data_IF_437986892363
#
_entry.id   IF_437986892363
#
_cell.length_a   1.000
_cell.length_b   1.000
_cell.length_c   1.000
_cell.angle_alpha   90.00
_cell.angle_beta   90.00
_cell.angle_gamma   90.00
#
_symmetry.space_group_name_H-M   'P 1'
#
loop_
_entity.id
_entity.type
_entity.pdbx_description
1 polymer ?
#
# COMPACT_ATOMS: atom_id res chain seq x y z
N UNK A 1 25.57 2.94 48.17
CA UNK A 1 25.79 4.79 47.53
C UNK A 1 27.84 4.22 47.35
N UNK A 2 28.04 5.27 46.31
CA UNK A 2 29.51 5.78 46.41
C UNK A 2 29.64 6.50 47.40
N UNK A 3 31.14 6.22 47.89
CA UNK A 3 31.55 7.08 49.01
C UNK A 3 30.96 8.36 49.11
N UNK A 4 31.95 8.60 47.51
CA UNK A 4 31.43 10.29 47.29
C UNK A 4 30.20 10.49 47.34
N UNK A 5 29.29 10.02 47.50
CA UNK A 5 27.92 10.90 47.09
C UNK A 5 27.20 10.75 49.01
N UNK A 6 27.83 10.26 49.42
CA UNK A 6 27.64 10.27 51.24
C UNK A 6 27.93 11.90 51.68
N UNK A 7 29.13 12.26 51.34
CA UNK A 7 29.92 13.13 51.99
C UNK A 7 28.66 14.51 51.40
N UNK A 8 28.66 14.81 50.08
CA UNK A 8 27.60 15.76 49.68
C UNK A 8 25.83 15.51 50.28
N UNK A 9 25.67 14.54 50.50
CA UNK A 9 24.39 14.35 51.14
C UNK A 9 24.11 14.90 52.75
N UNK A 10 25.50 14.88 54.09
CA UNK A 10 25.63 14.95 55.05
C UNK A 10 25.92 16.55 54.64
N UNK A 11 26.13 17.21 53.83
CA UNK A 11 26.85 18.77 53.79
C UNK A 11 25.18 19.00 53.41
N UNK A 12 24.32 18.60 52.76
CA UNK A 12 23.11 18.92 52.11
C UNK A 12 22.21 18.92 53.23
N UNK A 13 22.50 18.09 54.19
CA UNK A 13 21.22 18.11 55.30
C UNK A 13 21.34 18.99 56.26
N UNK A 14 23.10 18.91 56.29
CA UNK A 14 23.33 20.03 57.33
C UNK A 14 22.71 21.70 57.17
N UNK A 15 23.10 21.81 56.03
CA UNK A 15 22.67 23.06 55.54
C UNK A 15 21.10 23.44 54.93
N UNK A 16 20.53 22.05 54.89
CA UNK A 16 19.18 21.96 55.33
C UNK A 16 18.33 22.07 56.66
N UNK A 17 19.43 22.40 57.67
CA UNK A 17 18.97 22.32 58.66
C UNK A 17 18.55 21.18 59.73
N UNK A 18 18.25 19.86 58.88
CA UNK A 18 18.37 18.66 59.10
C UNK A 18 18.83 18.16 59.98
N UNK A 19 18.34 17.03 60.75
CA UNK A 19 19.10 16.15 61.44
C UNK A 19 20.12 14.96 61.03
N UNK A 20 21.14 14.95 61.92
CA UNK A 20 21.75 13.99 61.31
C UNK A 20 20.99 12.70 60.97
N UNK A 21 21.61 11.34 59.96
CA UNK A 21 20.88 10.42 60.06
C UNK A 21 20.80 9.81 61.36
N UNK A 22 20.02 8.94 62.14
CA UNK A 22 19.97 8.51 63.04
C UNK A 22 21.25 7.29 63.05
N UNK A 23 21.28 6.64 61.86
CA UNK A 23 21.78 5.25 61.85
C UNK A 23 22.53 5.46 60.23
N UNK A 24 23.42 4.97 60.25
CA UNK A 24 24.71 5.02 59.34
C UNK A 24 24.52 3.71 58.51
N UNK A 25 23.61 2.51 58.58
CA UNK A 25 23.09 1.86 58.14
C UNK A 25 21.92 1.99 56.81
N UNK A 26 21.34 3.36 57.37
CA UNK A 26 20.27 4.47 56.66
C UNK A 26 20.64 5.17 55.39
N UNK A 27 20.47 4.73 54.36
CA UNK A 27 21.07 5.82 52.95
C UNK A 27 20.29 7.04 53.44
N UNK A 28 21.11 8.47 53.35
CA UNK A 28 20.71 9.37 53.81
C UNK A 28 19.97 10.45 52.49
N UNK A 29 19.87 9.78 51.32
CA UNK A 29 18.27 9.95 50.36
C UNK A 29 17.29 9.60 50.94
N UNK A 30 17.06 8.33 51.20
CA UNK A 30 16.09 7.60 52.18
C UNK A 30 15.74 8.11 53.32
N UNK A 31 16.91 8.65 54.08
CA UNK A 31 15.96 9.68 54.80
C UNK A 31 15.73 10.65 54.86
N UNK A 32 16.16 11.21 54.13
CA UNK A 32 15.91 12.87 53.77
C UNK A 32 14.30 12.53 52.84
N UNK A 33 14.05 11.78 52.10
CA UNK A 33 12.53 11.01 51.51
C UNK A 33 11.73 10.96 52.18
N UNK A 34 12.21 10.24 53.69
CA UNK A 34 11.21 9.84 54.72
C UNK A 34 11.39 11.24 55.25
N UNK A 35 11.58 12.37 55.74
CA UNK A 35 11.45 13.50 55.90
C UNK A 35 10.09 13.89 55.16
N UNK A 36 10.43 14.12 53.98
CA UNK A 36 10.23 14.84 53.00
C UNK A 36 8.34 14.30 52.03
N UNK A 37 8.06 12.83 52.29
CA UNK A 37 7.70 12.65 51.24
C UNK A 37 6.38 11.90 52.49
N UNK A 38 5.94 12.17 53.54
CA UNK A 38 5.03 11.89 54.35
C UNK A 38 4.99 10.11 54.36
N UNK A 39 5.33 9.69 53.87
CA UNK A 39 5.97 8.04 54.33
C UNK A 39 6.53 7.53 55.71
N UNK A 40 5.66 7.92 56.57
CA UNK A 40 6.46 7.04 57.60
C UNK A 40 5.75 5.39 58.11
N UNK A 41 5.80 4.86 56.44
CA UNK A 41 5.51 3.25 56.42
C UNK A 41 7.08 2.71 56.30
N UNK A 42 7.60 2.37 58.17
CA UNK A 42 8.38 1.11 58.34
C UNK A 42 7.53 0.43 59.36
N UNK A 43 7.51 -0.82 59.13
CA UNK A 43 6.75 -1.59 60.50
C UNK A 43 8.15 -0.94 61.37
N UNK A 44 8.47 -0.72 61.80
CA UNK A 44 9.23 -0.34 63.65
C UNK A 44 7.84 -0.18 64.56
N UNK A 45 7.68 -1.56 65.54
CA UNK A 45 6.92 -2.06 66.31
C UNK A 45 6.88 -1.46 67.53
N UNK A 46 7.07 0.17 67.41
CA UNK A 46 7.51 1.05 68.85
C UNK A 46 6.46 2.26 68.86
N UNK A 47 5.60 2.19 68.05
CA UNK A 47 4.59 3.48 68.09
C UNK A 47 3.29 3.82 66.96
N UNK A 48 2.29 2.90 67.35
CA UNK A 48 1.49 3.42 66.35
C UNK A 48 1.24 4.74 65.88
N UNK A 49 0.98 5.22 64.91
CA UNK A 49 0.50 6.36 64.30
C UNK A 49 -0.25 7.35 64.76
N UNK A 50 -0.26 8.45 65.36
CA UNK A 50 -0.86 9.22 66.05
C UNK A 50 -2.48 9.65 65.43
N UNK A 51 -2.11 9.70 64.68
CA UNK A 51 -3.68 9.52 62.91
C UNK A 51 -4.62 8.34 63.30
N UNK A 52 -3.18 7.02 63.45
CA UNK A 52 -4.25 5.52 63.39
C UNK A 52 -4.93 5.18 65.08
N UNK A 53 -4.08 5.79 66.35
CA UNK A 53 -4.50 6.32 67.38
C UNK A 53 -5.70 7.39 67.79
N UNK A 54 -5.49 8.34 67.02
CA UNK A 54 -6.81 9.60 67.15
C UNK A 54 -8.02 8.64 66.58
N UNK A 55 -7.91 8.21 65.09
CA UNK A 55 -8.89 7.36 64.63
C UNK A 55 -9.80 6.27 65.34
N UNK A 56 -8.79 5.54 65.80
CA UNK A 56 -9.43 4.71 66.94
C UNK A 56 -10.08 5.31 68.38
N UNK A 57 -10.04 6.17 68.51
CA UNK A 57 -10.26 6.85 69.62
C UNK A 57 -12.35 7.35 69.61
N UNK A 58 -12.10 7.10 68.50
CA UNK A 58 -13.72 8.21 68.09
C UNK A 58 -13.84 9.28 68.29
N UNK A 59 -12.96 10.61 68.84
CA UNK A 59 -12.92 11.23 69.02
C UNK A 59 -12.41 12.40 67.69
N UNK A 60 -13.31 12.60 66.89
CA UNK A 60 -12.95 13.17 65.32
C UNK A 60 -12.94 14.56 65.47
N UNK A 61 -13.06 15.12 66.63
CA UNK A 61 -12.58 16.60 67.12
C UNK A 61 -11.17 16.89 67.32
N UNK A 62 -10.55 16.05 68.07
CA UNK A 62 -9.53 15.82 68.32
C UNK A 62 -8.29 15.53 66.80
N UNK A 63 -8.88 14.43 66.56
CA UNK A 63 -8.35 13.85 65.18
C UNK A 63 -8.31 15.23 63.96
N UNK A 64 -9.74 16.02 63.62
CA UNK A 64 -9.27 17.26 63.04
C UNK A 64 -8.05 18.03 63.00
N UNK A 65 -8.21 18.35 64.68
CA UNK A 65 -7.61 19.77 65.25
C UNK A 65 -5.75 19.14 65.21
N UNK A 66 -5.47 17.71 65.40
CA UNK A 66 -3.98 17.16 64.70
C UNK A 66 -4.15 17.35 63.26
N UNK A 67 -4.82 16.88 62.60
CA UNK A 67 -4.83 17.05 61.21
C UNK A 67 -4.12 18.52 60.81
N UNK A 68 -5.31 19.59 61.01
CA UNK A 68 -4.64 21.01 60.71
C UNK A 68 -3.71 21.54 61.36
N UNK A 69 -3.03 21.15 62.33
CA UNK A 69 -2.07 21.12 62.90
C UNK A 69 -0.70 20.76 62.75
N UNK A 70 -0.90 19.06 61.97
CA UNK A 70 0.43 18.70 61.12
C UNK A 70 0.32 19.59 60.28
N UNK A 71 -1.01 19.61 59.15
CA UNK A 71 -0.56 20.17 58.19
C UNK A 71 -0.01 22.00 58.14
N UNK A 72 -0.21 22.73 58.96
CA UNK A 72 0.24 23.79 59.14
C UNK A 72 1.64 23.60 59.35
N UNK A 73 2.22 22.19 59.88
CA UNK A 73 3.46 22.43 60.06
C UNK A 73 4.45 21.67 59.10
N UNK A 74 3.34 21.00 57.95
CA UNK A 74 4.11 20.35 56.69
C UNK A 74 4.23 21.44 55.92
N UNK A 75 3.27 22.46 56.04
CA UNK A 75 3.25 23.43 55.17
C UNK A 75 4.25 24.39 55.45
N UNK A 76 4.82 24.80 56.72
CA UNK A 76 5.75 25.69 57.37
C UNK A 76 7.24 25.30 57.39
N UNK A 77 7.14 23.63 57.00
CA UNK A 77 8.53 22.92 56.80
C UNK A 77 8.22 23.01 55.37
N UNK A 78 7.82 22.89 53.96
CA UNK A 78 7.23 23.36 52.43
C UNK A 78 8.18 24.55 52.50
N UNK A 79 7.41 25.65 52.83
CA UNK A 79 7.77 26.84 52.46
C UNK A 79 9.76 27.35 53.34
N UNK A 80 9.73 26.51 54.45
CA UNK A 80 11.23 26.76 54.87
C UNK A 80 12.21 25.88 53.84
N UNK A 81 11.96 24.90 53.03
CA UNK A 81 12.30 23.87 51.88
C UNK A 81 12.11 24.21 50.92
N UNK A 82 10.98 25.11 50.20
CA UNK A 82 11.15 25.89 48.72
C UNK A 82 12.52 26.72 48.47
N UNK A 83 13.19 27.45 49.01
CA UNK A 83 14.26 28.13 48.64
C UNK A 83 15.44 26.85 48.26
N UNK A 84 15.45 25.46 49.16
CA UNK A 84 16.43 24.76 48.95
C UNK A 84 16.36 24.03 47.20
N UNK A 85 14.97 23.69 47.54
CA UNK A 85 14.73 22.93 46.38
C UNK A 85 15.15 23.86 45.14
N UNK A 86 14.06 24.98 44.98
CA UNK A 86 14.70 26.44 43.69
C UNK A 86 16.19 26.04 43.19
N UNK A 87 17.23 26.09 44.57
CA UNK A 87 18.35 26.21 44.27
C UNK A 87 18.83 25.03 43.81
N UNK A 88 18.71 23.99 44.12
CA UNK A 88 18.93 22.85 43.72
C UNK A 88 18.41 22.55 42.07
N UNK A 89 17.28 22.90 41.84
CA UNK A 89 16.66 22.91 40.62
C UNK A 89 17.31 23.59 39.75
N UNK A 90 18.09 25.07 40.16
CA UNK A 90 19.00 25.76 39.28
C UNK A 90 20.47 25.71 39.36
N UNK A 91 20.97 24.91 40.20
CA UNK A 91 22.31 24.11 40.30
C UNK A 91 22.16 23.11 38.74
N UNK A 92 21.26 22.02 39.07
CA UNK A 92 21.23 20.95 38.11
C UNK A 92 20.74 21.75 36.44
N UNK A 93 20.52 22.77 36.46
CA UNK A 93 20.65 23.31 35.16
C UNK A 93 21.31 24.05 34.63
N UNK A 94 22.30 24.90 35.86
CA UNK A 94 23.54 25.42 35.78
C UNK A 94 24.68 24.34 35.30
N UNK A 95 24.63 23.11 36.15
CA UNK A 95 25.52 21.73 35.72
C UNK A 95 25.20 21.46 34.05
N UNK A 96 23.75 21.42 34.05
CA UNK A 96 23.55 20.52 32.79
C UNK A 96 23.76 21.56 31.92
N UNK A 97 23.57 23.25 31.59
CA UNK A 97 24.21 24.08 30.84
C UNK A 97 25.94 24.09 30.40
N UNK A 98 26.56 24.08 31.87
CA UNK A 98 27.90 23.51 31.88
C UNK A 98 28.04 22.18 30.89
N UNK A 99 27.59 21.54 30.94
CA UNK A 99 27.41 19.77 30.68
C UNK A 99 28.13 20.27 29.10
N UNK A 100 26.72 20.93 28.71
CA UNK A 100 26.32 21.17 26.90
C UNK A 100 27.40 21.79 26.54
N UNK A 101 27.93 22.97 27.17
CA UNK A 101 28.88 23.67 26.21
C UNK A 101 29.42 22.62 26.44
N UNK A 102 29.79 21.85 27.41
CA UNK A 102 31.21 21.26 26.93
C UNK A 102 31.34 20.05 25.50
N UNK A 103 30.41 19.68 25.55
CA UNK A 103 30.40 18.78 24.66
C UNK A 103 30.11 19.36 22.88
N UNK A 104 29.22 20.50 23.18
CA UNK A 104 29.43 21.17 22.00
C UNK A 104 30.61 21.63 21.45
N UNK A 105 31.68 22.26 22.79
CA UNK A 105 33.31 22.48 22.49
C UNK A 105 33.88 21.71 21.84
N UNK A 106 33.91 20.72 22.29
CA UNK A 106 34.33 18.96 22.36
C UNK A 106 33.72 18.62 20.61
N UNK A 107 32.64 19.14 20.26
CA UNK A 107 32.03 18.41 19.27
C UNK A 107 32.50 19.52 18.02
N UNK A 108 32.84 21.15 17.95
CA UNK A 108 33.70 21.72 17.21
C UNK A 108 34.89 21.64 17.28
N UNK A 109 35.28 21.45 18.28
CA UNK A 109 36.77 20.63 17.89
C UNK A 109 37.07 19.89 17.51
N UNK A 110 36.56 18.67 17.59
CA UNK A 110 36.61 17.30 16.23
C UNK A 110 36.17 17.31 15.03
N UNK A 111 34.88 17.78 14.98
CA UNK A 111 34.55 18.78 13.48
C UNK A 111 35.53 19.52 13.44
N UNK A 112 36.11 20.39 13.38
CA UNK A 112 37.03 21.23 13.09
C UNK A 112 38.42 20.43 12.65
N UNK A 113 38.71 19.55 13.70
CA UNK A 113 40.01 18.60 13.41
C UNK A 113 39.59 17.49 11.88
N UNK A 114 38.38 17.31 11.71
CA UNK A 114 38.03 15.93 10.66
C UNK A 114 38.00 17.42 9.41
N UNK A 115 37.87 18.46 9.33
CA UNK A 115 37.34 19.28 8.52
C UNK A 115 39.28 19.31 8.10
N UNK A 116 39.85 19.57 8.61
CA UNK A 116 41.45 19.92 8.72
C UNK A 116 42.28 18.33 7.98
N UNK A 117 41.33 17.38 7.92
CA UNK A 117 41.62 16.35 7.15
C UNK A 117 40.99 15.78 5.74
N UNK A 118 40.36 16.98 5.38
CA UNK A 118 39.38 16.96 3.67
C UNK A 118 38.24 16.20 4.00
N UNK A 119 37.92 15.93 5.36
CA UNK A 119 36.91 15.62 5.22
C UNK A 119 35.17 16.63 4.86
N UNK A 120 34.49 16.64 4.52
CA UNK A 120 33.36 17.59 4.38
C UNK A 120 32.28 17.75 5.32
N UNK A 121 32.08 19.08 5.70
CA UNK A 121 31.33 18.88 7.19
C UNK A 121 30.16 18.42 6.91
N UNK A 122 29.47 18.21 5.89
CA UNK A 122 28.49 17.47 5.34
C UNK A 122 28.00 16.53 6.31
N UNK A 123 29.01 15.35 5.45
CA UNK A 123 29.65 13.98 6.01
C UNK A 123 29.73 13.75 7.14
N UNK A 124 30.18 14.67 8.16
CA UNK A 124 30.76 14.76 9.39
C UNK A 124 29.79 14.90 10.39
N UNK A 125 28.35 16.00 9.60
CA UNK A 125 27.14 15.89 10.77
C UNK A 125 26.63 15.15 10.52
N UNK A 126 26.21 14.21 9.59
CA UNK A 126 25.36 13.24 9.22
C UNK A 126 25.57 12.06 9.56
N UNK A 127 26.69 11.91 10.51
CA UNK A 127 27.32 10.54 11.12
C UNK A 127 26.45 10.56 12.71
N UNK A 128 25.92 11.54 12.96
CA UNK A 128 25.35 12.03 14.11
C UNK A 128 23.85 10.55 14.32
N UNK A 129 23.22 11.09 12.94
CA UNK A 129 21.86 10.29 12.54
C UNK A 129 22.17 8.91 12.54
N UNK A 130 23.42 8.48 11.46
CA UNK A 130 23.27 7.30 10.95
C UNK A 130 24.55 6.52 11.77
N UNK A 131 24.89 6.98 12.51
CA UNK A 131 26.56 6.05 12.96
C UNK A 131 25.76 6.52 14.87
N UNK A 132 25.47 5.08 15.29
CA UNK A 132 25.14 5.36 16.88
C UNK A 132 26.00 5.43 17.88
N UNK A 133 27.37 5.04 17.25
CA UNK A 133 29.07 5.11 17.85
C UNK A 133 28.69 6.60 18.36
N UNK A 134 28.73 7.48 17.36
CA UNK A 134 29.41 8.52 17.38
C UNK A 134 28.86 9.49 18.70
N UNK A 135 27.40 9.71 19.09
CA UNK A 135 27.13 9.65 20.30
C UNK A 135 28.46 9.55 21.29
N UNK A 136 28.73 8.50 21.26
CA UNK A 136 29.68 7.90 22.57
C UNK A 136 31.07 8.35 22.30
N UNK A 137 31.23 8.86 20.87
CA UNK A 137 32.81 9.41 20.80
C UNK A 137 33.12 10.90 21.07
N UNK A 138 31.88 11.50 20.68
CA UNK A 138 31.85 13.00 20.44
C UNK A 138 31.26 13.74 21.40
N UNK A 139 30.30 13.32 22.69
CA UNK A 139 29.27 13.75 23.07
C UNK A 139 29.57 13.98 24.66
N UNK A 140 31.43 13.56 24.96
CA UNK A 140 31.93 12.87 25.94
C UNK A 140 31.89 14.61 27.36
N UNK A 141 31.70 14.45 27.85
CA UNK A 141 31.93 16.04 28.84
C UNK A 141 33.10 16.17 29.38
N UNK A 142 34.29 14.99 29.00
CA UNK A 142 35.68 15.06 29.28
C UNK A 142 36.23 16.28 28.73
N UNK A 143 37.27 16.67 29.42
CA UNK A 143 38.38 17.78 28.42
C UNK A 143 38.80 16.68 27.23
N UNK A 144 39.27 17.08 26.37
CA UNK A 144 40.12 16.11 25.08
C UNK A 144 41.15 16.43 25.02
N UNK A 145 42.08 15.04 25.74
CA UNK A 145 43.37 15.06 25.76
C UNK A 145 43.90 14.89 24.05
N UNK A 146 44.50 16.04 23.78
CA UNK A 146 45.19 15.94 22.36
C UNK A 146 45.83 15.21 21.97
N UNK A 147 46.76 14.19 22.37
CA UNK A 147 47.28 13.08 21.95
C UNK A 147 47.16 12.13 22.41
N UNK A 148 46.44 11.23 23.72
CA UNK A 148 46.23 10.11 23.38
C UNK A 148 44.68 9.64 23.11
N UNK A 149 43.77 10.78 23.32
CA UNK A 149 42.59 10.98 23.07
C UNK A 149 42.16 10.61 21.64
N UNK A 150 42.77 11.65 20.84
CA UNK A 150 42.77 11.33 19.76
C UNK A 150 43.43 10.30 18.81
N UNK A 151 44.38 10.19 18.92
CA UNK A 151 45.16 8.94 17.98
C UNK A 151 44.15 7.79 18.44
N UNK A 152 43.74 7.66 19.70
CA UNK A 152 42.48 6.40 19.59
C UNK A 152 40.83 6.21 19.20
N UNK A 153 40.63 7.71 19.13
CA UNK A 153 38.96 7.84 18.87
C UNK A 153 39.20 8.47 17.28
N UNK A 154 40.68 8.61 16.42
CA UNK A 154 40.59 8.87 15.27
C UNK A 154 40.09 7.88 14.13
N UNK A 155 40.64 6.80 14.58
CA UNK A 155 40.33 5.57 13.44
C UNK A 155 38.40 5.64 13.70
N UNK A 156 38.19 5.19 14.94
CA UNK A 156 36.19 5.15 15.17
C UNK A 156 36.00 6.28 14.33
N UNK A 157 36.48 7.70 14.24
CA UNK A 157 35.25 8.37 13.72
C UNK A 157 35.47 8.62 12.30
N UNK A 158 37.02 7.85 11.30
CA UNK A 158 37.35 8.42 10.10
C UNK A 158 36.24 7.13 9.42
N UNK A 159 35.89 6.01 10.15
CA UNK A 159 35.24 4.81 9.53
C UNK A 159 33.69 5.24 9.66
N UNK A 160 33.32 6.02 10.52
CA UNK A 160 32.18 6.10 11.24
C UNK A 160 31.70 7.61 9.88
N UNK A 161 32.40 8.50 9.97
CA UNK A 161 32.43 9.41 8.38
C UNK A 161 32.43 8.92 6.76
N UNK A 162 32.91 7.99 6.81
CA UNK A 162 33.22 6.99 5.51
C UNK A 162 31.68 6.34 5.30
N UNK A 163 31.24 5.22 6.57
CA UNK A 163 29.95 4.99 6.01
C UNK A 163 29.17 5.58 6.15
N UNK A 164 28.80 7.18 7.00
CA UNK A 164 28.09 8.00 6.83
C UNK A 164 27.70 8.35 5.46
N UNK A 165 29.02 8.76 4.85
CA UNK A 165 29.12 9.41 3.57
C UNK A 165 28.59 8.38 2.71
N UNK A 166 28.75 7.27 2.71
CA UNK A 166 28.36 5.92 1.64
C UNK A 166 27.02 6.05 1.78
N UNK A 167 26.30 6.05 2.79
CA UNK A 167 24.81 6.03 3.24
C UNK A 167 24.32 7.34 2.72
N UNK A 168 24.88 8.42 2.84
CA UNK A 168 24.17 9.49 2.65
C UNK A 168 24.21 9.60 0.88
N UNK A 169 25.08 8.97 0.09
CA UNK A 169 25.74 9.32 -1.44
C UNK A 169 24.46 8.07 -1.99
N UNK A 170 24.33 6.62 -0.88
CA UNK A 170 23.24 6.10 -1.23
C UNK A 170 21.67 6.19 -1.34
N UNK A 171 21.39 7.23 -0.32
CA UNK A 171 19.98 7.97 -0.06
C UNK A 171 19.58 9.18 -0.85
N UNK A 172 20.66 10.19 -1.21
CA UNK A 172 20.81 10.86 -2.13
C UNK A 172 20.92 10.17 -3.42
N UNK A 173 21.35 8.89 -3.96
CA UNK A 173 20.58 8.32 -5.38
C UNK A 173 19.52 8.03 -5.26
N UNK A 174 19.14 7.20 -4.06
CA UNK A 174 17.62 6.75 -4.08
C UNK A 174 16.66 7.67 -4.12
N UNK A 175 16.91 8.99 -3.78
CA UNK A 175 15.77 10.63 -4.02
C UNK A 175 15.82 10.45 -5.12
N UNK A 176 17.00 10.40 -5.66
CA UNK A 176 17.03 10.97 -6.97
C UNK A 176 16.46 10.19 -8.03
N UNK A 177 16.48 9.09 -7.96
CA UNK A 177 15.61 8.03 -8.76
C UNK A 177 14.56 7.75 -8.47
N UNK A 178 14.10 8.17 -7.24
CA UNK A 178 12.44 8.67 -6.75
C UNK A 178 11.83 9.51 -7.44
N UNK A 179 12.94 11.09 -7.49
CA UNK A 179 12.38 12.07 -8.36
C UNK A 179 12.09 11.93 -9.58
N UNK A 180 12.81 10.93 -10.55
CA UNK A 180 12.84 10.54 -11.59
C UNK A 180 11.79 9.85 -12.01
N UNK A 181 11.81 8.95 -10.96
CA UNK A 181 10.33 8.04 -10.97
C UNK A 181 8.95 8.74 -11.10
N UNK A 182 8.85 9.76 -10.36
CA UNK A 182 7.89 10.87 -10.38
C UNK A 182 7.81 11.62 -11.53
N UNK A 183 9.03 12.16 -12.02
CA UNK A 183 8.87 13.07 -12.99
C UNK A 183 8.51 12.20 -14.52
N UNK A 184 9.00 11.27 -14.86
CA UNK A 184 8.57 10.50 -15.83
C UNK A 184 6.96 9.85 -15.34
N UNK A 185 6.44 9.54 -14.65
CA UNK A 185 4.73 9.28 -14.10
C UNK A 185 4.16 10.88 -14.19
N UNK A 186 4.47 11.78 -13.80
CA UNK A 186 3.79 12.82 -14.27
C UNK A 186 3.85 13.23 -15.65
N UNK A 187 5.10 13.12 -16.49
CA UNK A 187 5.02 13.15 -17.91
C UNK A 187 4.49 12.15 -18.80
N UNK A 188 4.17 11.14 -18.21
CA UNK A 188 3.42 10.12 -18.38
C UNK A 188 1.92 9.98 -18.70
N UNK A 189 2.20 10.43 -17.55
CA UNK A 189 -0.10 10.99 -16.78
C UNK A 189 -0.17 12.48 -17.99
N UNK A 190 0.38 13.35 -18.16
CA UNK A 190 0.35 14.32 -18.65
C UNK A 190 0.08 14.14 -20.12
N UNK A 191 1.26 13.51 -20.65
CA UNK A 191 0.51 12.74 -22.39
C UNK A 191 -0.61 12.03 -22.43
N UNK A 192 -0.79 10.75 -21.49
CA UNK A 192 -2.21 9.75 -21.38
C UNK A 192 -3.07 10.85 -21.34
N UNK A 193 -3.25 12.02 -20.45
CA UNK A 193 -4.40 13.23 -20.69
C UNK A 193 -4.45 13.78 -22.34
N UNK A 194 -3.37 14.22 -22.56
CA UNK A 194 -3.35 14.96 -23.91
C UNK A 194 -4.04 13.51 -24.88
N UNK A 195 -3.63 12.13 -25.30
CA UNK A 195 -3.77 10.99 -25.91
C UNK A 195 -4.93 10.53 -25.41
N UNK A 196 -5.77 11.06 -24.50
CA UNK A 196 -7.33 10.63 -24.65
C UNK A 196 -8.23 10.84 -25.65
N UNK A 197 -8.10 11.93 -26.55
CA UNK A 197 -8.72 11.71 -28.11
C UNK A 197 -8.19 10.76 -28.53
N UNK A 198 -7.18 9.93 -28.59
CA UNK A 198 -6.93 8.69 -29.53
C UNK A 198 -7.77 7.40 -28.64
N UNK A 199 -7.91 7.11 -27.86
CA UNK A 199 -8.77 6.29 -27.12
C UNK A 199 -10.29 6.11 -28.09
N UNK A 200 -10.13 4.66 -28.42
CA UNK A 200 -11.60 4.25 -29.02
C UNK A 200 -12.40 3.93 -27.70
N UNK A 201 -13.46 4.42 -28.03
CA UNK A 201 -14.60 3.76 -27.47
C UNK A 201 -15.96 3.10 -28.25
N UNK A 202 -15.80 2.15 -27.68
CA UNK A 202 -16.61 1.31 -28.59
C UNK A 202 -18.18 1.13 -27.86
N UNK A 203 -19.30 1.76 -28.33
CA UNK A 203 -20.61 1.36 -28.12
C UNK A 203 -21.37 0.59 -28.56
N UNK A 204 -22.17 0.17 -27.81
CA UNK A 204 -23.13 -1.18 -28.38
C UNK A 204 -24.65 -0.22 -28.48
N UNK A 205 -24.87 -0.40 -29.06
CA UNK A 205 -26.39 0.58 -29.00
C UNK A 205 -27.60 -0.31 -29.55
N UNK A 206 -28.76 -0.65 -28.42
CA UNK A 206 -29.56 -1.96 -28.81
C UNK A 206 -30.39 -0.81 -30.02
N UNK A 207 -30.78 -1.76 -31.26
CA UNK A 207 -31.56 -0.82 -32.08
C UNK A 207 -33.23 -0.60 -31.79
N UNK A 208 -33.91 0.16 -31.55
CA UNK A 208 -35.32 0.45 -30.66
C UNK A 208 -35.91 -0.59 -31.60
N UNK A 209 -36.74 -1.45 -31.05
CA UNK A 209 -38.04 -1.81 -32.10
C UNK A 209 -38.58 -0.98 -32.88
N UNK A 210 -38.70 -0.83 -34.08
CA UNK A 210 -39.44 -0.14 -34.95
C UNK A 210 -41.10 -0.19 -34.36
N UNK A 211 -41.48 1.11 -33.59
CA UNK A 211 -42.52 1.22 -33.32
C UNK A 211 -44.15 1.15 -34.29
N UNK A 212 -43.98 -0.03 -35.14
CA UNK A 212 -45.00 -0.20 -35.86
C UNK A 212 -45.55 -1.51 -35.86
N UNK A 213 -45.45 -2.15 -35.02
CA UNK A 213 -46.08 -3.40 -34.19
C UNK A 213 -46.99 -3.41 -33.39
N UNK A 214 -48.84 -2.61 -34.06
CA UNK A 214 -49.36 -2.69 -32.94
C UNK A 214 -50.07 -4.26 -32.55
N UNK A 215 -49.29 -5.34 -32.80
CA UNK A 215 -49.79 -6.62 -32.17
C UNK A 215 -49.52 -6.90 -30.74
N UNK A 216 -50.34 -6.22 -29.55
CA UNK A 216 -49.71 -5.94 -28.39
C UNK A 216 -50.90 -7.32 -27.81
N UNK A 217 -50.71 -8.19 -27.64
CA UNK A 217 -51.17 -9.71 -26.82
C UNK A 217 -50.60 -10.34 -25.66
N UNK A 218 -49.23 -9.56 -25.75
CA UNK A 218 -48.04 -10.61 -24.67
C UNK A 218 -47.42 -9.92 -23.76
N UNK A 219 -48.36 -9.57 -22.63
CA UNK A 219 -47.36 -8.92 -21.22
C UNK A 219 -46.34 -9.94 -21.14
N UNK A 220 -45.16 -8.61 -21.06
CA UNK A 220 -43.73 -9.54 -21.12
C UNK A 220 -43.29 -9.74 -19.81
N UNK A 221 -43.14 -11.02 -19.10
CA UNK A 221 -43.12 -11.66 -17.77
C UNK A 221 -41.76 -11.51 -16.71
N UNK A 222 -41.34 -9.56 -17.48
CA UNK A 222 -40.50 -9.08 -16.53
C UNK A 222 -40.66 -8.29 -16.14
N UNK A 223 -39.36 -8.26 -14.78
CA UNK A 223 -39.60 -7.58 -13.60
C UNK A 223 -39.55 -6.11 -14.28
N UNK A 224 -40.49 -5.35 -13.93
CA UNK A 224 -40.18 -3.88 -14.73
C UNK A 224 -39.03 -2.83 -14.88
N UNK A 225 -38.25 -3.47 -13.84
CA UNK A 225 -37.10 -1.92 -13.43
C UNK A 225 -36.02 -2.20 -14.38
N UNK A 226 -35.47 -3.17 -15.05
CA UNK A 226 -33.80 -3.27 -15.70
C UNK A 226 -33.88 -2.44 -16.92
N UNK A 227 -33.66 -0.72 -16.77
CA UNK A 227 -33.33 0.15 -17.34
C UNK A 227 -32.27 -0.77 -18.77
N UNK A 228 -32.58 -1.52 -19.77
CA UNK A 228 -31.12 -1.17 -20.32
C UNK A 228 -30.67 -0.29 -21.26
N UNK A 229 -29.36 -0.34 -21.00
CA UNK A 229 -28.48 0.62 -21.05
C UNK A 229 -27.81 0.46 -22.03
N UNK A 230 -27.28 1.10 -23.53
CA UNK A 230 -26.57 0.80 -24.10
C UNK A 230 -25.15 0.59 -23.20
N UNK A 231 -24.27 -0.27 -23.56
CA UNK A 231 -22.86 -0.64 -23.25
C UNK A 231 -22.49 0.22 -24.06
N UNK A 232 -21.01 0.78 -23.04
CA UNK A 232 -19.95 1.42 -23.78
C UNK A 232 -18.47 1.16 -23.29
N UNK A 233 -17.29 0.27 -23.50
CA UNK A 233 -16.61 0.16 -23.37
C UNK A 233 -15.47 1.23 -24.20
N UNK A 234 -14.07 2.03 -23.25
CA UNK A 234 -13.18 2.49 -23.48
C UNK A 234 -12.14 1.77 -23.76
N UNK A 235 -11.74 0.94 -24.89
CA UNK A 235 -10.37 0.52 -25.38
C UNK A 235 -8.87 1.98 -25.24
N UNK A 236 -8.13 1.54 -24.10
CA UNK A 236 -7.04 3.09 -24.01
C UNK A 236 -6.18 2.33 -25.02
N UNK A 237 -5.81 3.67 -25.90
CA UNK A 237 -4.76 3.46 -26.75
C UNK A 237 -2.90 3.23 -26.17
N UNK A 238 -2.98 3.69 -24.81
CA UNK A 238 -1.62 3.45 -23.91
C UNK A 238 -1.72 2.12 -23.19
N UNK A 239 -0.89 1.78 -22.90
CA UNK A 239 -0.56 0.75 -21.71
C UNK A 239 -0.29 1.65 -20.50
N UNK A 240 -1.24 1.02 -19.22
CA UNK A 240 -1.13 1.39 -17.66
C UNK A 240 0.92 2.47 -17.51
N UNK A 241 0.30 3.76 -16.57
CA UNK A 241 2.09 3.92 -16.52
C UNK A 241 2.73 3.15 -15.92
N UNK A 242 2.28 2.03 -14.62
CA UNK A 242 3.10 1.16 -13.94
C UNK A 242 3.35 0.32 -14.73
N UNK A 243 3.40 -0.40 -15.87
CA UNK A 243 3.15 -1.08 -17.31
C UNK A 243 4.56 -0.76 -17.64
N UNK A 244 4.19 0.71 -18.26
CA UNK A 244 5.82 1.76 -19.07
C UNK A 244 6.74 1.53 -18.13
N UNK A 245 6.54 1.99 -17.13
CA UNK A 245 7.72 2.08 -15.94
C UNK A 245 8.52 1.31 -15.55
N UNK A 246 7.97 -0.12 -15.91
CA UNK A 246 8.52 -1.20 -15.59
C UNK A 246 9.31 -2.14 -17.11
N UNK A 247 8.71 -2.18 -17.93
CA UNK A 247 8.15 -3.09 -19.36
C UNK A 247 9.76 -2.46 -20.39
N UNK A 248 9.20 -0.92 -20.29
CA UNK A 248 9.84 -0.44 -21.55
C UNK A 248 11.26 0.12 -21.69
N UNK A 249 11.94 -1.00 -22.06
CA UNK A 249 13.66 -0.46 -22.05
C UNK A 249 14.30 0.40 -22.27
N UNK A 250 13.60 1.58 -22.69
CA UNK A 250 14.15 3.42 -23.40
C UNK A 250 13.80 3.94 -21.96
N UNK A 251 12.68 3.71 -20.87
CA UNK A 251 12.42 3.96 -19.87
C UNK A 251 13.40 3.49 -18.56
N UNK A 252 13.87 2.44 -18.74
CA UNK A 252 14.48 2.27 -18.10
C UNK A 252 15.89 2.43 -17.94
N UNK A 253 16.37 2.15 -18.86
CA UNK A 253 17.91 3.18 -19.43
C UNK A 253 17.74 4.68 -19.18
N UNK A 254 16.51 5.17 -19.22
CA UNK A 254 16.59 6.69 -18.73
C UNK A 254 17.23 6.54 -16.85
N UNK A 255 16.08 5.60 -16.58
CA UNK A 255 16.05 5.84 -14.97
C UNK A 255 17.16 4.96 -14.52
N UNK A 256 17.64 3.71 -15.27
CA UNK A 256 19.30 3.91 -14.46
C UNK A 256 20.56 4.31 -14.74
N UNK A 257 19.85 5.47 -16.12
CA UNK A 257 21.40 6.47 -16.28
C UNK A 257 21.85 7.38 -14.69
N UNK A 258 23.15 7.85 -14.53
CA UNK A 258 23.40 8.56 -13.25
C UNK A 258 22.42 9.92 -13.52
N UNK A 259 22.22 10.21 -12.29
CA UNK A 259 21.11 11.49 -12.27
C UNK A 259 21.70 12.43 -12.82
N UNK A 260 21.51 12.99 -13.88
CA UNK A 260 21.58 14.85 -14.34
C UNK A 260 21.75 15.82 -13.06
N UNK A 261 22.63 17.05 -13.75
CA UNK A 261 22.56 17.54 -12.50
C UNK A 261 21.74 17.80 -11.72
N UNK A 262 21.16 19.08 -12.73
CA UNK A 262 19.42 19.36 -12.35
C UNK A 262 18.51 18.54 -13.29
N UNK A 263 17.22 18.74 -12.00
CA UNK A 263 15.89 18.45 -13.55
C UNK A 263 15.30 18.54 -14.55
N UNK A 264 15.66 19.78 -14.92
CA UNK A 264 15.67 20.61 -15.88
C UNK A 264 16.29 19.66 -17.24
N UNK A 265 17.31 19.38 -16.96
CA UNK A 265 18.37 18.56 -18.15
C UNK A 265 17.45 17.51 -18.45
N UNK A 266 16.92 16.33 -17.36
CA UNK A 266 16.31 15.33 -16.87
C UNK A 266 14.85 15.29 -18.19
N UNK A 267 14.20 16.63 -18.19
CA UNK A 267 13.17 16.99 -18.44
C UNK A 267 13.33 17.20 -19.79
N UNK A 268 14.00 17.62 -20.28
CA UNK A 268 14.54 18.25 -21.73
C UNK A 268 15.10 16.84 -22.82
N UNK A 269 15.43 15.78 -21.84
CA UNK A 269 15.93 14.80 -22.20
C UNK A 269 14.69 13.39 -22.63
N UNK A 270 13.27 13.76 -22.00
CA UNK A 270 12.67 13.30 -22.09
C UNK A 270 11.44 14.17 -22.93
N UNK A 271 11.29 15.26 -23.16
CA UNK A 271 10.93 15.86 -24.02
C UNK A 271 12.05 15.42 -25.48
N UNK A 272 13.20 15.21 -25.81
CA UNK A 272 14.00 14.83 -27.23
C UNK A 272 13.17 13.79 -27.27
N UNK A 273 12.95 12.57 -26.44
CA UNK A 273 12.61 11.22 -26.73
C UNK A 273 11.32 10.95 -27.38
N UNK A 274 10.55 12.20 -27.18
CA UNK A 274 9.17 12.19 -26.66
C UNK A 274 8.32 11.73 -28.40
N UNK A 275 8.94 11.75 -29.17
CA UNK A 275 8.79 10.90 -30.70
C UNK A 275 8.91 10.20 -30.64
N UNK A 276 9.90 9.22 -30.06
CA UNK A 276 10.75 7.61 -30.10
C UNK A 276 9.49 7.29 -29.34
N UNK A 277 8.91 7.65 -28.16
CA UNK A 277 8.04 7.21 -27.55
C UNK A 277 6.24 6.99 -28.13
N UNK A 278 6.23 8.52 -28.66
CA UNK A 278 4.89 8.54 -29.76
C UNK A 278 4.59 7.35 -30.60
N UNK A 279 5.54 7.00 -31.36
CA UNK A 279 6.08 6.19 -31.97
C UNK A 279 5.60 4.74 -31.72
N UNK A 280 5.95 4.79 -30.53
CA UNK A 280 6.27 2.95 -29.47
C UNK A 280 4.49 3.05 -29.33
N UNK A 281 4.08 3.87 -28.59
CA UNK A 281 2.60 4.23 -28.39
C UNK A 281 1.61 3.98 -29.18
N UNK A 282 1.80 4.37 -30.79
CA UNK A 282 0.83 4.14 -32.04
C UNK A 282 1.32 2.95 -32.36
N UNK A 283 1.73 2.07 -32.10
CA UNK A 283 1.78 0.60 -32.12
C UNK A 283 1.70 -0.73 -31.01
N UNK A 284 1.88 0.34 -30.31
CA UNK A 284 1.80 -0.65 -29.07
C UNK A 284 0.41 -1.40 -28.81
N UNK A 285 -0.62 -0.69 -28.98
CA UNK A 285 -2.15 -1.30 -28.95
C UNK A 285 -2.38 -2.42 -30.00
N UNK A 286 -2.16 -1.66 -31.25
CA UNK A 286 -2.25 -2.44 -32.78
C UNK A 286 -1.10 -4.06 -32.44
N UNK A 287 -0.16 -3.99 -31.61
CA UNK A 287 0.48 -5.04 -31.36
C UNK A 287 0.49 -6.00 -30.56
N UNK A 288 -0.10 -5.20 -29.21
CA UNK A 288 -0.89 -6.46 -28.54
C UNK A 288 -2.50 -6.98 -28.90
N UNK A 289 -3.19 -6.46 -29.91
CA UNK A 289 -4.26 -6.73 -30.33
C UNK A 289 -4.08 -8.44 -31.49
N UNK A 290 -2.85 -7.93 -32.09
CA UNK A 290 -2.29 -8.78 -33.20
C UNK A 290 -1.71 -10.05 -32.63
N UNK A 291 -1.06 -9.66 -31.60
CA UNK A 291 -0.28 -10.64 -30.93
C UNK A 291 -1.72 -11.77 -29.98
N UNK A 292 -2.54 -11.04 -29.31
CA UNK A 292 -3.65 -11.86 -28.61
C UNK A 292 -4.48 -12.59 -29.81
N UNK A 293 -4.84 -11.80 -31.09
CA UNK A 293 -5.41 -12.53 -32.45
C UNK A 293 -4.59 -13.17 -32.29
N UNK A 294 -3.67 -14.11 -32.47
CA UNK A 294 -2.88 -14.92 -33.00
C UNK A 294 -2.91 -16.16 -31.99
N UNK A 295 -3.23 -16.26 -30.72
CA UNK A 295 -3.77 -17.03 -29.70
C UNK A 295 -4.79 -17.42 -30.34
N UNK A 296 -5.84 -16.92 -30.77
CA UNK A 296 -7.10 -17.39 -30.91
C UNK A 296 -7.08 -18.88 -32.04
N UNK A 297 -8.18 -19.44 -31.94
CA UNK A 297 -8.25 -20.65 -32.80
C UNK A 297 -7.71 -20.35 -34.14
N UNK A 298 -7.58 -20.85 -35.01
CA UNK A 298 -7.34 -21.19 -36.70
C UNK A 298 -8.87 -20.71 -37.12
N UNK A 299 -9.30 -19.94 -37.67
CA UNK A 299 -10.82 -19.87 -38.08
C UNK A 299 -11.58 -19.01 -37.44
N UNK A 300 -10.98 -18.38 -36.50
CA UNK A 300 -11.87 -17.74 -35.82
C UNK A 300 -12.69 -16.21 -36.29
N UNK A 301 -13.64 -16.03 -36.83
CA UNK A 301 -14.72 -15.28 -37.44
C UNK A 301 -14.36 -14.02 -36.67
N UNK A 302 -14.19 -12.87 -37.29
CA UNK A 302 -14.64 -11.40 -36.71
C UNK A 302 -16.26 -11.15 -36.50
N UNK A 303 -16.24 -10.71 -35.26
CA UNK A 303 -17.92 -10.14 -35.50
C UNK A 303 -18.69 -9.63 -35.80
N UNK A 304 -19.59 -9.36 -36.54
CA UNK A 304 -20.47 -9.05 -37.13
C UNK A 304 -20.64 -7.45 -36.71
N UNK A 305 -20.34 -6.11 -37.16
CA UNK A 305 -20.53 -4.90 -36.40
C UNK A 305 -22.44 -4.47 -36.22
N UNK A 306 -22.96 -4.84 -36.91
CA UNK A 306 -24.48 -5.06 -36.73
C UNK A 306 -25.34 -6.58 -37.11
N UNK A 307 -26.17 -6.39 -35.83
CA UNK A 307 -27.01 -7.69 -36.15
C UNK A 307 -28.47 -6.93 -35.98
N UNK A 308 -29.62 -7.86 -35.80
CA UNK A 308 -30.86 -7.86 -35.51
C UNK A 308 -31.26 -6.89 -34.71
N UNK A 309 -30.75 -6.92 -33.77
CA UNK A 309 -30.70 -6.53 -32.52
C UNK A 309 -30.20 -5.09 -32.03
N UNK A 310 -29.04 -5.25 -32.38
CA UNK A 310 -27.74 -4.30 -31.67
C UNK A 310 -26.59 -3.75 -32.81
N UNK A 311 -26.47 -2.77 -32.62
CA UNK A 311 -25.55 -1.86 -33.67
C UNK A 311 -24.19 -1.85 -32.75
N UNK A 312 -23.04 -2.13 -33.23
CA UNK A 312 -22.13 -2.11 -32.60
C UNK A 312 -21.01 -1.04 -33.33
N UNK A 313 -21.14 0.27 -32.34
CA UNK A 313 -20.11 1.88 -32.87
C UNK A 313 -18.91 1.98 -32.80
N UNK A 314 -17.84 2.07 -33.03
CA UNK A 314 -16.52 2.82 -32.84
C UNK A 314 -16.52 3.94 -32.96
N UNK A 315 -16.25 4.88 -32.31
CA UNK A 315 -15.84 6.28 -31.79
C UNK A 315 -14.15 6.39 -31.41
N UNK A 316 -13.79 7.08 -32.58
CA UNK A 316 -12.15 7.93 -32.06
C UNK A 316 -13.04 9.49 -31.32
N UNK A 317 -12.45 9.23 -29.90
CA UNK A 317 -12.54 10.64 -29.58
C UNK A 317 -11.50 12.08 -30.09
N UNK A 318 -11.24 11.90 -31.35
CA UNK A 318 -10.71 12.92 -31.85
C UNK A 318 -11.24 14.53 -31.98
N UNK A 319 -12.20 14.94 -31.15
CA UNK A 319 -12.32 15.42 -31.22
C UNK A 319 -13.87 16.04 -32.23
N UNK A 320 -13.80 14.79 -33.56
CA UNK A 320 -15.12 14.93 -33.86
C UNK A 320 -15.56 13.41 -33.26
N UNK A 321 -16.82 13.42 -33.19
CA UNK A 321 -17.63 12.08 -33.13
C UNK A 321 -18.12 11.69 -34.49
N UNK A 322 -16.79 11.31 -34.88
CA UNK A 322 -16.99 10.66 -36.28
C UNK A 322 -17.32 9.31 -36.03
N UNK A 323 -18.60 8.66 -36.72
CA UNK A 323 -19.14 6.94 -36.05
C UNK A 323 -17.89 6.31 -37.88
N UNK A 324 -17.17 5.70 -37.27
CA UNK A 324 -16.34 4.90 -38.65
C UNK A 324 -16.20 3.36 -38.11
N UNK A 325 -17.12 2.89 -38.67
CA UNK A 325 -17.45 1.58 -38.66
C UNK A 325 -16.38 0.57 -39.39
N UNK A 326 -15.48 1.21 -39.79
CA UNK A 326 -14.62 0.56 -40.54
C UNK A 326 -13.26 0.26 -40.05
N UNK A 327 -13.26 1.18 -39.34
CA UNK A 327 -11.71 1.27 -37.79
C UNK A 327 -11.93 -0.14 -37.04
N UNK A 328 -12.81 -0.80 -36.88
CA UNK A 328 -12.59 -1.53 -36.30
C UNK A 328 -11.57 -2.89 -36.81
N UNK A 329 -10.31 -2.88 -36.45
CA UNK A 329 -9.19 -4.41 -36.54
C UNK A 329 -9.83 -5.36 -37.27
N UNK A 330 -9.16 -6.43 -38.11
CA UNK A 330 -9.75 -7.97 -37.63
C UNK A 330 -9.79 -8.42 -36.71
N UNK A 331 -8.18 -7.99 -36.17
CA UNK A 331 -7.89 -8.58 -34.88
C UNK A 331 -8.91 -8.03 -33.85
N UNK A 332 -9.42 -6.69 -33.43
CA UNK A 332 -10.26 -6.58 -32.40
C UNK A 332 -11.47 -6.97 -32.77
N UNK A 333 -12.13 -7.31 -33.79
CA UNK A 333 -13.13 -7.65 -33.88
C UNK A 333 -12.75 -9.31 -34.01
N UNK A 334 -12.13 -9.94 -33.92
CA UNK A 334 -12.02 -11.35 -33.65
C UNK A 334 -12.28 -11.33 -31.71
N UNK A 335 -10.91 -10.22 -30.96
CA UNK A 335 -10.74 -10.39 -29.67
C UNK A 335 -12.27 -9.79 -29.28
N UNK A 336 -13.34 -9.52 -29.55
CA UNK A 336 -14.65 -8.49 -29.08
C UNK A 336 -15.34 -9.70 -29.21
N UNK A 337 -15.07 -10.74 -29.39
CA UNK A 337 -16.36 -11.99 -29.70
C UNK A 337 -16.58 -12.57 -28.06
N UNK A 338 -17.54 -12.88 -27.62
CA UNK A 338 -17.67 -13.12 -26.52
C UNK A 338 -17.25 -15.05 -26.33
N UNK A 339 -17.04 -15.57 -26.93
CA UNK A 339 -15.52 -16.85 -27.03
C UNK A 339 -14.63 -16.61 -27.07
N UNK A 340 -14.03 -15.17 -26.44
CA UNK A 340 -12.36 -14.64 -27.14
C UNK A 340 -12.21 -14.83 -25.26
N UNK A 341 -11.89 -16.13 -25.02
CA UNK A 341 -11.86 -15.93 -23.53
C UNK A 341 -10.07 -16.18 -23.53
N UNK A 342 -9.50 -15.84 -21.72
CA UNK A 342 -8.19 -15.23 -21.75
C UNK A 342 -8.04 -15.82 -20.27
N UNK A 343 -6.89 -16.44 -19.68
CA UNK A 343 -6.47 -16.61 -18.40
C UNK A 343 -5.44 -16.13 -18.15
N UNK A 344 -5.28 -15.83 -16.69
CA UNK A 344 -3.41 -15.92 -16.58
C UNK A 344 -3.06 -16.54 -15.72
N UNK A 345 -2.21 -16.91 -15.51
CA UNK A 345 -0.93 -17.78 -14.63
C UNK A 345 -1.74 -18.22 -13.58
N UNK A 346 -1.73 -16.94 -12.89
CA UNK A 346 -2.02 -16.58 -11.38
C UNK A 346 -3.09 -16.06 -10.98
N UNK A 347 -4.28 -16.24 -11.70
CA UNK A 347 -5.46 -15.75 -11.41
C UNK A 347 -6.48 -16.73 -12.08
N UNK A 348 -7.45 -17.39 -11.23
CA UNK A 348 -7.86 -18.46 -11.78
C UNK A 348 -9.41 -18.45 -12.92
N UNK A 349 -9.22 -16.58 -12.55
CA UNK A 349 -10.63 -15.87 -13.17
C UNK A 349 -10.66 -15.34 -14.96
N UNK A 350 -11.75 -15.68 -15.43
CA UNK A 350 -11.23 -15.85 -16.88
C UNK A 350 -11.46 -14.17 -17.32
N UNK A 351 -10.55 -13.86 -18.17
CA UNK A 351 -10.83 -12.21 -18.57
C UNK A 351 -10.85 -12.15 -20.30
N UNK A 352 -11.46 -11.14 -20.99
CA UNK A 352 -11.93 -10.82 -21.98
C UNK A 352 -11.30 -8.86 -22.23
N UNK A 353 -10.99 -9.57 -23.77
CA UNK A 353 -10.76 -7.85 -24.11
C UNK A 353 -11.79 -6.83 -24.26
N UNK A 354 -11.53 -5.54 -23.96
CA UNK A 354 -10.54 -4.93 -23.31
C UNK A 354 -10.01 -4.89 -22.33
N UNK A 355 -10.95 -5.45 -21.41
CA UNK A 355 -10.82 -4.83 -19.44
C UNK A 355 -9.93 -6.15 -19.14
N UNK A 356 -9.20 -5.35 -18.19
CA UNK A 356 -7.91 -5.95 -17.37
C UNK A 356 -7.11 -5.96 -18.36
N UNK A 357 -6.41 -5.94 -19.50
CA UNK A 357 -5.52 -6.02 -20.81
C UNK A 357 -4.15 -4.51 -20.66
N UNK A 358 -4.62 -3.59 -20.01
CA UNK A 358 -3.91 -2.75 -19.85
C UNK A 358 -2.58 -2.35 -19.19
N UNK A 359 -2.95 -3.19 -18.27
CA UNK A 359 -1.17 -3.23 -17.44
C UNK A 359 -0.15 -4.38 -17.94
N UNK A 360 -0.95 -4.69 -19.57
CA UNK A 360 0.14 -6.19 -19.64
C UNK A 360 1.36 -5.71 -20.82
N UNK A 361 2.30 -6.66 -20.56
CA UNK A 361 3.02 -7.12 -21.57
C UNK A 361 2.93 -7.79 -22.55
N UNK A 362 3.35 -7.55 -23.92
CA UNK A 362 3.87 -8.65 -24.80
C UNK A 362 4.70 -9.47 -24.48
N UNK A 363 4.59 -10.03 -22.90
CA UNK A 363 5.97 -11.05 -22.76
C UNK A 363 5.37 -12.23 -22.05
N UNK A 364 6.13 -13.04 -21.64
CA UNK A 364 5.61 -14.26 -20.50
C UNK A 364 4.59 -14.26 -19.70
N UNK A 365 3.86 -13.23 -19.34
CA UNK A 365 2.81 -13.13 -18.82
C UNK A 365 1.67 -13.16 -19.71
N UNK A 366 1.70 -12.46 -20.80
CA UNK A 366 0.47 -12.62 -21.40
C UNK A 366 -0.37 -13.61 -21.07
N UNK A 367 -1.46 -13.18 -21.05
CA UNK A 367 -3.06 -14.60 -20.99
C UNK A 367 -2.76 -15.02 -22.08
N UNK A 368 -3.52 -16.39 -21.77
CA UNK A 368 -3.19 -17.61 -22.59
C UNK A 368 -4.98 -17.79 -22.98
N UNK A 369 -5.40 -18.35 -24.42
CA UNK A 369 -6.51 -18.74 -24.77
C UNK A 369 -6.85 -19.47 -24.05
N UNK A 370 -8.49 -19.27 -23.00
CA UNK A 370 -8.94 -20.18 -22.33
C UNK A 370 -9.81 -20.89 -22.71
N UNK A 371 -9.12 -22.36 -23.54
CA UNK A 371 -9.53 -23.04 -24.40
C UNK A 371 -11.17 -23.89 -23.95
N UNK A 372 -10.67 -24.35 -22.61
CA UNK A 372 -12.08 -24.81 -22.11
C UNK A 372 -13.34 -24.12 -22.07
N UNK A 373 -12.84 -22.56 -21.27
CA UNK A 373 -13.74 -21.55 -20.96
C UNK A 373 -14.24 -21.24 -22.34
N UNK A 374 -13.34 -20.64 -23.31
CA UNK A 374 -14.13 -20.74 -24.67
C UNK A 374 -15.59 -21.58 -25.28
N UNK A 375 -14.91 -22.95 -24.94
CA UNK A 375 -15.12 -24.15 -25.17
C UNK A 375 -16.98 -24.04 -24.41
N UNK A 376 -17.02 -23.59 -23.73
CA UNK A 376 -18.08 -23.63 -22.79
C UNK A 376 -19.09 -22.61 -23.73
N UNK A 377 -18.37 -21.20 -23.37
CA UNK A 377 -19.18 -19.91 -24.12
C UNK A 377 -19.37 -20.20 -25.78
N UNK A 378 -19.03 -20.87 -26.06
CA UNK A 378 -19.61 -21.69 -28.01
C UNK A 378 -20.97 -22.23 -27.52
N UNK A 379 -20.78 -22.91 -26.74
CA UNK A 379 -21.83 -23.94 -26.78
C UNK A 379 -23.07 -23.34 -25.92
N UNK A 380 -22.58 -22.28 -25.06
CA UNK A 380 -23.56 -21.51 -24.51
C UNK A 380 -24.43 -20.48 -25.68
N UNK A 381 -23.59 -19.83 -26.85
CA UNK A 381 -23.72 -18.96 -27.82
C UNK A 381 -24.44 -19.74 -29.00
N UNK A 382 -24.21 -20.90 -28.80
CA UNK A 382 -25.01 -21.87 -30.29
C UNK A 382 -26.47 -21.58 -29.32
N UNK A 383 -26.90 -22.69 -27.94
CA UNK A 383 -28.25 -22.56 -27.74
C UNK A 383 -29.04 -21.23 -27.81
N UNK A 384 -28.11 -19.87 -27.59
CA UNK A 384 -28.79 -18.44 -27.60
C UNK A 384 -29.04 -18.46 -29.20
N UNK A 385 -28.28 -19.06 -30.23
CA UNK A 385 -28.49 -18.86 -31.33
C UNK A 385 -27.82 -17.64 -32.19
N UNK A 386 -26.58 -17.18 -31.26
CA UNK A 386 -25.79 -16.19 -31.33
C UNK A 386 -24.01 -16.48 -31.45
N UNK A 387 -23.60 -17.39 -32.44
CA UNK A 387 -22.40 -17.65 -32.44
C UNK A 387 -21.13 -17.09 -32.38
N UNK A 388 -21.93 -15.81 -32.87
CA UNK A 388 -20.73 -14.55 -33.03
C UNK A 388 -21.16 -13.14 -32.62
N UNK A 389 -22.17 -13.35 -31.79
CA UNK A 389 -22.18 -12.34 -30.08
C UNK A 389 -21.03 -11.54 -29.57
N UNK A 390 -20.96 -10.25 -29.78
CA UNK A 390 -19.82 -9.84 -28.96
C UNK A 390 -19.56 -9.93 -27.28
N UNK A 391 -18.99 -9.54 -26.58
CA UNK A 391 -18.78 -9.87 -25.49
C UNK A 391 -19.46 -8.61 -24.72
N UNK A 392 -19.44 -7.64 -25.16
CA UNK A 392 -20.34 -6.17 -24.81
C UNK A 392 -21.74 -6.41 -25.09
N UNK A 393 -21.93 -7.09 -26.35
CA UNK A 393 -23.67 -8.14 -26.48
C UNK A 393 -24.02 -8.61 -25.24
N UNK A 394 -23.30 -10.01 -25.00
CA UNK A 394 -23.78 -10.42 -24.07
C UNK A 394 -23.44 -9.61 -23.02
N UNK A 395 -22.55 -8.36 -22.23
CA UNK A 395 -22.78 -7.78 -21.28
C UNK A 395 -23.76 -7.04 -21.56
N UNK A 396 -24.86 -6.76 -22.26
CA UNK A 396 -25.66 -5.38 -22.39
C UNK A 396 -26.72 -6.57 -21.97
N UNK A 397 -26.83 -7.58 -21.54
CA UNK A 397 -27.63 -8.38 -21.23
C UNK A 397 -27.98 -8.34 -19.78
N UNK A 398 -26.71 -8.25 -19.02
CA UNK A 398 -26.86 -8.05 -17.76
C UNK A 398 -27.05 -9.21 -16.98
N UNK A 399 -27.49 -9.44 -15.83
CA UNK A 399 -27.77 -10.45 -15.03
C UNK A 399 -29.23 -10.85 -15.70
N UNK A 400 -28.97 -11.30 -16.57
CA UNK A 400 -30.12 -12.15 -17.78
C UNK A 400 -29.60 -13.65 -18.04
N UNK A 401 -28.87 -14.04 -17.46
CA UNK A 401 -28.76 -15.58 -17.41
C UNK A 401 -28.83 -16.50 -16.90
N UNK A 402 -29.38 -17.19 -16.49
CA UNK A 402 -29.83 -18.40 -15.48
C UNK A 402 -29.63 -19.90 -15.97
N UNK A 403 -28.75 -20.60 -15.31
CA UNK A 403 -28.72 -21.79 -15.77
C UNK A 403 -29.76 -22.78 -16.02
N UNK A 404 -29.97 -23.47 -16.68
CA UNK A 404 -31.30 -24.36 -17.16
C UNK A 404 -31.82 -25.55 -16.04
N UNK A 405 -30.09 -25.83 -15.66
CA UNK A 405 -30.14 -27.06 -15.24
C UNK A 405 -29.40 -27.18 -13.72
N UNK A 406 -29.61 -26.02 -13.27
CA UNK A 406 -29.58 -25.97 -11.32
C UNK A 406 -31.13 -25.56 -11.25
N UNK A 407 -31.76 -26.88 -10.83
CA UNK A 407 -32.93 -26.61 -10.52
C UNK A 407 -33.51 -25.87 -9.23
N UNK A 408 -32.30 -25.55 -8.35
CA UNK A 408 -32.37 -24.76 -7.24
C UNK A 408 -31.54 -23.81 -6.76
N UNK A 409 -31.01 -23.05 -8.27
CA UNK A 409 -30.39 -21.87 -8.58
C UNK A 409 -31.04 -20.92 -9.18
N UNK A 410 -32.00 -20.27 -8.15
CA UNK A 410 -32.59 -19.05 -9.25
C UNK A 410 -31.77 -17.82 -9.72
N UNK A 411 -30.63 -17.88 -9.11
CA UNK A 411 -29.53 -16.83 -9.57
C UNK A 411 -29.25 -16.19 -10.68
N UNK A 412 -29.81 -14.77 -11.08
CA UNK A 412 -29.04 -14.20 -12.58
C UNK A 412 -27.64 -14.39 -12.58
N UNK A 413 -27.30 -14.77 -13.64
CA UNK A 413 -25.92 -14.69 -13.51
C UNK A 413 -25.60 -13.53 -14.38
N UNK A 414 -24.49 -12.57 -14.70
CA UNK A 414 -23.54 -12.24 -15.52
C UNK A 414 -23.05 -13.22 -17.07
N UNK A 415 -22.88 -12.31 -18.07
CA UNK A 415 -22.40 -13.52 -19.00
C UNK A 415 -20.62 -14.18 -18.30
N UNK A 416 -19.98 -13.60 -17.83
CA UNK A 416 -18.48 -14.44 -17.16
C UNK A 416 -19.06 -15.19 -16.04
N UNK A 417 -20.33 -15.21 -15.77
CA UNK A 417 -20.43 -15.50 -14.27
C UNK A 417 -20.87 -17.18 -14.55
N UNK A 418 -22.12 -17.28 -15.65
CA UNK A 418 -22.72 -18.38 -16.44
C UNK A 418 -21.51 -18.74 -16.93
N UNK A 419 -20.59 -18.40 -17.66
CA UNK A 419 -19.62 -19.40 -18.25
C UNK A 419 -18.73 -19.84 -17.32
N UNK A 420 -18.60 -19.13 -16.29
CA UNK A 420 -17.53 -19.66 -14.98
C UNK A 420 -18.18 -20.84 -14.42
N UNK A 421 -19.63 -20.55 -14.28
CA UNK A 421 -20.40 -21.67 -13.60
C UNK A 421 -20.43 -22.84 -14.18
N UNK A 422 -20.51 -23.23 -15.52
CA UNK A 422 -20.29 -24.44 -15.93
C UNK A 422 -18.84 -24.48 -16.25
N UNK A 423 -18.06 -24.11 -16.28
CA UNK A 423 -16.64 -24.35 -16.30
C UNK A 423 -15.92 -25.00 -15.23
N UNK A 424 -17.06 -24.36 -13.54
CA UNK A 424 -16.86 -25.01 -12.79
C UNK A 424 -17.21 -26.23 -12.21
N UNK A 425 -18.63 -26.54 -12.58
CA UNK A 425 -19.19 -27.83 -13.09
C UNK A 425 -18.64 -28.67 -13.83
N UNK A 426 -17.48 -28.46 -15.26
CA UNK A 426 -17.26 -28.53 -15.64
C UNK A 426 -16.09 -30.10 -15.28
N UNK A 427 -15.33 -29.17 -14.15
CA UNK A 427 -13.68 -29.63 -12.88
C UNK A 427 -14.16 -30.30 -12.40
N UNK A 428 -15.52 -29.52 -11.40
CA UNK A 428 -16.12 -30.65 -10.41
C UNK A 428 -16.14 -31.90 -10.94
N UNK A 429 -16.90 -32.18 -11.96
CA UNK A 429 -17.44 -33.23 -12.59
C UNK A 429 -16.55 -34.14 -12.72
N UNK A 430 -15.29 -33.69 -13.52
CA UNK A 430 -13.89 -34.36 -14.20
C UNK A 430 -12.85 -34.82 -12.46
N UNK A 431 -13.19 -34.04 -11.85
CA UNK A 431 -12.61 -34.46 -10.26
C UNK A 431 -13.78 -35.73 -9.39
N UNK A 432 -14.67 -35.54 -9.29
CA UNK A 432 -16.14 -36.70 -9.36
C UNK A 432 -15.81 -37.94 -10.24
N UNK A 433 -15.57 -37.60 -11.13
CA UNK A 433 -15.38 -38.79 -12.61
C UNK A 433 -14.48 -39.64 -12.48
N UNK A 434 -13.12 -39.37 -11.70
CA UNK A 434 -11.87 -40.03 -11.22
C UNK A 434 -12.55 -40.62 -9.76
N UNK A 435 -13.32 -40.39 -8.95
CA UNK A 435 -14.23 -41.03 -7.78
C UNK A 435 -15.17 -41.76 -8.15
N UNK A 436 -15.85 -41.60 -10.13
CA UNK A 436 -16.78 -42.14 -10.01
C UNK A 436 -16.49 -44.01 -10.92
N UNK A 437 -15.05 -44.05 -11.35
CA UNK A 437 -14.10 -45.16 -11.38
C UNK A 437 -14.72 -45.97 -9.80
N UNK A 438 -14.62 -45.70 -8.62
CA UNK A 438 -14.94 -46.40 -7.38
C UNK A 438 -16.85 -47.15 -7.15
N UNK A 439 -17.49 -45.94 -7.71
CA UNK A 439 -18.85 -46.34 -7.69
C UNK A 439 -19.27 -47.31 -8.62
N UNK A 440 -18.56 -46.54 -9.98
CA UNK A 440 -19.17 -48.03 -11.00
C UNK A 440 -19.00 -49.19 -11.15
N UNK A 441 -17.92 -49.35 -9.95
CA UNK A 441 -17.87 -50.88 -9.76
C UNK A 441 -19.22 -51.98 -8.96
N UNK A 442 -19.97 -50.99 -7.81
CA UNK A 442 -21.27 -50.98 -7.40
C UNK A 442 -22.04 -51.14 -8.12
N UNK A 443 -22.18 -50.78 -9.34
CA UNK A 443 -23.45 -50.36 -10.38
C UNK A 443 -24.04 -49.08 -10.23
N UNK A 444 -23.51 -48.06 -9.61
CA UNK A 444 -24.18 -46.51 -9.50
C UNK A 444 -23.64 -45.96 -10.35
N UNK A 445 -24.39 -44.74 -11.55
CA UNK A 445 -23.50 -43.70 -12.30
C UNK A 445 -23.79 -42.95 -12.47
N UNK A 446 -23.36 -41.57 -11.63
CA UNK A 446 -23.50 -40.38 -11.44
C UNK A 446 -24.01 -39.93 -12.82
N UNK A 447 -24.88 -38.98 -12.99
CA UNK A 447 -25.40 -38.43 -14.34
C UNK A 447 -24.87 -36.97 -14.08
N UNK A 448 -24.10 -36.37 -14.95
CA UNK A 448 -23.28 -35.30 -15.24
C UNK A 448 -24.45 -34.57 -15.93
N UNK A 449 -25.46 -33.52 -14.81
CA UNK A 449 -26.53 -32.39 -15.37
C UNK A 449 -25.99 -31.68 -16.01
N UNK A 450 -24.48 -31.10 -16.29
CA UNK A 450 -24.17 -29.88 -17.34
C UNK A 450 -23.61 -30.59 -18.58
N UNK A 451 -23.60 -31.29 -18.72
CA UNK A 451 -23.16 -31.80 -19.80
C UNK A 451 -23.39 -31.00 -21.39
N UNK A 452 -22.50 -30.42 -22.14
CA UNK A 452 -22.87 -29.56 -23.30
C UNK A 452 -23.48 -30.12 -24.50
N UNK A 453 -23.07 -31.08 -24.32
CA UNK A 453 -23.55 -32.25 -26.09
C UNK A 453 -24.89 -33.01 -25.12
N UNK A 454 -25.53 -33.12 -24.22
CA UNK A 454 -27.14 -33.96 -24.02
C UNK A 454 -28.16 -33.36 -24.74
N UNK A 455 -28.13 -32.58 -25.33
CA UNK A 455 -29.07 -31.89 -26.11
C UNK A 455 -30.12 -30.84 -25.49
N UNK A 456 -30.34 -31.02 -24.12
CA UNK A 456 -31.01 -30.27 -23.21
C UNK A 456 -30.81 -28.83 -23.16
N UNK A 457 -31.43 -27.88 -23.29
CA UNK A 457 -31.13 -26.32 -23.13
C UNK A 457 -29.89 -26.03 -22.05
N UNK A 458 -29.27 -25.48 -22.33
CA UNK A 458 -28.21 -25.08 -21.38
C UNK A 458 -28.34 -24.03 -20.61
N UNK A 459 -29.42 -22.66 -21.11
CA UNK A 459 -29.11 -21.64 -20.77
C UNK A 459 -30.74 -20.68 -20.88
N UNK A 460 -31.78 -20.32 -20.25
CA UNK A 460 -32.82 -19.82 -20.11
C UNK A 460 -32.05 -17.77 -20.12
N UNK A 461 -32.01 -16.90 -21.17
CA UNK A 461 -31.89 -15.66 -21.29
C UNK A 461 -33.14 -15.19 -20.91
N UNK A 462 -33.35 -14.68 -19.46
CA UNK A 462 -34.48 -14.23 -19.14
C UNK A 462 -35.02 -12.84 -20.17
#
# INVERSE_FOLDING_TARGET
MHRSSAGFWRATLINAGLPQCPDESFPEPKYAALIFLEQCTGPTDLHPDPIFLLEQSGDTTLLEAYKAKRAELVWAWYQKTVPLVEWAVKQRAEYQAKLKMLKEARQAEIEGRLLKLGLELIDVRVCRHWCPQWASLVDMAKPFHEKVDWAKTLPSLINSVEWARKERLRTEAERHRSDHKRIIKGWLASLSERLQHMNTTITLRRKEPASNSADASCAPLYPPAIKRCGQSIRIRSLPSIGYMMSNWPQLQTILGQPAPPNLETFRGELKNKKRYFMKEFSNWRPNLEAALAKTLPTGTTPIEVQNSEFDLKAFINDGSMTEDNTRLSRDLRCLLRADAIFKHKDVPKSVYYPDEFIGWAINELMPTYDIESSRVAIAILNELRRPDASYLEMQAHGRSFLCARCANDSSYLLWEGIVDHYVYEHKQRQEDSRQDAVYSKKGHHLVFTHDLNDGKSLICLV
#
